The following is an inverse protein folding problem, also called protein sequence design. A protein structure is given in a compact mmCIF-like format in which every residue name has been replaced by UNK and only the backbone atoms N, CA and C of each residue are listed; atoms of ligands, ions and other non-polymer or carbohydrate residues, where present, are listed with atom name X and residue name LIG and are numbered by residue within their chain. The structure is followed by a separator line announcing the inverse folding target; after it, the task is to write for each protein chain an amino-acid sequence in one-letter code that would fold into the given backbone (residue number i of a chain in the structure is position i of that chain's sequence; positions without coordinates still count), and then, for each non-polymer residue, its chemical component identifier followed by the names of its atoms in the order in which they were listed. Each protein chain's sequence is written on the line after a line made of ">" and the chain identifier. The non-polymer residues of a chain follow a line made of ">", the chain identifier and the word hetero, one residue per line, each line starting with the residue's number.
data_IF_502379937387
#
_entry.id   IF_502379937387
#
_cell.length_a   1.000
_cell.length_b   1.000
_cell.length_c   1.000
_cell.angle_alpha   90.00
_cell.angle_beta   90.00
_cell.angle_gamma   90.00
#
_symmetry.space_group_name_H-M   'P 1'
#
loop_
_entity.id
_entity.type
_entity.pdbx_description
1 polymer ?
#
# COMPACT_ATOMS: atom_id res chain seq x y z
N UNK A 1 -11.40 82.07 10.53
CA UNK A 1 -11.57 81.39 9.35
C UNK A 1 -9.79 80.99 9.08
N UNK A 2 -8.67 81.90 9.67
CA UNK A 2 -7.43 81.31 8.86
C UNK A 2 -6.50 79.87 9.63
N UNK A 3 -6.76 79.30 10.49
CA UNK A 3 -6.53 78.43 11.57
C UNK A 3 -6.63 77.09 10.71
N UNK A 4 -7.86 76.89 9.83
CA UNK A 4 -7.96 75.12 9.24
C UNK A 4 -7.38 75.43 7.87
N UNK A 5 -6.84 76.40 7.41
CA UNK A 5 -6.00 76.21 5.77
C UNK A 5 -4.60 75.89 6.37
N UNK A 6 -3.96 76.31 7.25
CA UNK A 6 -2.45 76.46 7.83
C UNK A 6 -2.69 74.27 8.19
N UNK A 7 -3.24 74.00 9.07
CA UNK A 7 -3.57 72.39 8.99
C UNK A 7 -3.87 71.68 7.95
N UNK A 8 -4.25 71.64 7.16
CA UNK A 8 -4.54 71.10 5.95
C UNK A 8 -3.34 71.07 4.84
N UNK A 9 -2.60 72.33 4.77
CA UNK A 9 -1.57 72.71 4.14
C UNK A 9 0.03 71.78 4.81
N UNK A 10 -0.25 71.93 5.88
CA UNK A 10 0.89 71.31 6.71
C UNK A 10 0.58 69.09 6.76
N UNK A 11 -0.70 68.96 6.83
CA UNK A 11 -1.23 67.48 6.85
C UNK A 11 -0.39 67.15 4.93
N UNK A 12 -0.58 67.79 3.84
CA UNK A 12 -0.69 67.94 2.30
C UNK A 12 1.07 67.63 2.34
N UNK A 13 1.87 68.26 3.11
CA UNK A 13 3.22 68.53 3.19
C UNK A 13 3.62 67.05 3.98
N UNK A 14 3.61 66.73 4.86
CA UNK A 14 4.10 65.32 5.58
C UNK A 14 3.65 64.42 4.63
N UNK A 15 2.20 64.30 3.98
CA UNK A 15 2.06 63.07 2.98
C UNK A 15 2.64 63.21 1.48
N UNK A 16 2.99 64.29 1.13
CA UNK A 16 4.20 64.69 0.49
C UNK A 16 5.80 63.97 0.64
N UNK A 17 6.02 64.20 1.75
CA UNK A 17 7.37 63.75 2.52
C UNK A 17 7.64 62.34 2.13
N UNK A 18 6.23 61.82 3.19
CA UNK A 18 6.39 60.50 3.34
C UNK A 18 6.47 59.81 2.21
N UNK A 19 5.33 60.53 0.87
CA UNK A 19 5.37 59.63 -0.47
C UNK A 19 6.58 60.03 -1.29
N UNK A 20 7.57 60.96 -1.13
CA UNK A 20 9.32 60.96 -1.66
C UNK A 20 9.89 59.83 -1.18
N UNK A 21 10.10 59.78 0.23
CA UNK A 21 10.73 58.82 0.88
C UNK A 21 10.53 57.22 1.03
N UNK A 22 9.30 57.80 0.43
CA UNK A 22 8.47 55.80 -0.40
C UNK A 22 9.38 56.04 -1.16
N UNK A 23 9.88 56.54 -2.14
CA UNK A 23 9.64 56.64 -3.62
C UNK A 23 10.90 56.90 -3.66
N UNK A 24 12.04 57.33 -3.10
CA UNK A 24 13.35 57.27 -2.83
C UNK A 24 14.14 56.15 -2.10
N UNK A 25 12.94 55.27 -1.38
CA UNK A 25 13.43 53.87 -0.55
C UNK A 25 13.08 52.86 -1.57
N UNK A 26 12.41 52.80 -2.53
CA UNK A 26 11.91 51.92 -3.72
C UNK A 26 13.15 52.27 -4.72
N UNK A 27 13.46 53.62 -5.24
CA UNK A 27 14.44 53.88 -6.33
C UNK A 27 16.08 53.46 -5.90
N UNK A 28 16.33 53.39 -4.26
CA UNK A 28 17.64 53.04 -3.71
C UNK A 28 17.44 51.47 -3.85
N UNK A 29 16.29 50.76 -3.23
CA UNK A 29 16.16 48.94 -3.53
C UNK A 29 16.08 49.07 -4.95
N UNK A 30 15.65 49.11 -6.32
CA UNK A 30 16.22 48.94 -7.68
C UNK A 30 17.13 49.04 -8.21
N UNK A 31 17.88 50.08 -7.95
CA UNK A 31 19.15 50.32 -8.86
C UNK A 31 20.18 49.79 -8.27
N UNK A 32 20.40 48.61 -7.46
CA UNK A 32 21.62 47.80 -6.97
C UNK A 32 21.40 46.54 -7.92
N UNK A 33 20.03 46.06 -7.79
CA UNK A 33 19.34 44.79 -8.58
C UNK A 33 19.78 45.04 -9.66
N UNK A 34 19.70 46.17 -10.51
CA UNK A 34 20.33 46.12 -11.97
C UNK A 34 21.62 46.12 -12.31
N UNK A 35 22.48 46.77 -11.47
CA UNK A 35 23.69 46.81 -10.99
C UNK A 35 24.16 45.25 -10.89
N UNK A 36 23.51 44.66 -10.40
CA UNK A 36 23.67 43.41 -10.28
C UNK A 36 23.87 42.50 -11.14
N UNK A 37 22.31 42.48 -11.78
CA UNK A 37 22.27 41.93 -13.26
C UNK A 37 23.31 41.87 -14.48
N UNK A 38 23.39 43.36 -14.36
CA UNK A 38 24.71 44.12 -15.48
C UNK A 38 26.12 43.57 -15.11
N UNK A 39 26.41 43.32 -14.06
CA UNK A 39 27.43 42.11 -13.71
C UNK A 39 27.21 40.51 -14.39
N UNK A 40 26.56 40.23 -13.99
CA UNK A 40 26.05 38.78 -14.45
C UNK A 40 25.94 39.20 -15.65
N UNK A 41 25.36 39.98 -16.50
CA UNK A 41 25.86 39.59 -18.06
C UNK A 41 26.66 39.84 -18.71
N UNK A 42 27.82 40.56 -17.95
CA UNK A 42 29.15 40.91 -18.68
C UNK A 42 29.79 39.51 -17.86
N UNK A 43 29.54 38.52 -17.71
CA UNK A 43 30.10 37.44 -16.82
C UNK A 43 30.84 37.56 -15.41
N UNK A 44 30.34 38.52 -14.97
CA UNK A 44 31.43 39.05 -13.82
C UNK A 44 30.54 38.79 -12.37
N UNK A 45 30.88 37.23 -12.18
CA UNK A 45 30.03 36.59 -11.08
C UNK A 45 30.54 36.81 -9.79
N UNK A 46 31.69 37.38 -9.78
CA UNK A 46 32.40 37.27 -8.61
C UNK A 46 32.05 38.83 -8.06
N UNK A 47 31.70 40.30 -8.77
CA UNK A 47 31.08 41.59 -8.01
C UNK A 47 30.09 41.58 -7.92
N UNK A 48 29.19 40.78 -8.86
CA UNK A 48 27.84 39.97 -8.51
C UNK A 48 27.47 39.58 -6.94
N UNK A 49 28.32 38.77 -6.92
CA UNK A 49 28.41 38.03 -5.29
C UNK A 49 28.67 38.69 -4.58
N UNK A 50 30.02 39.50 -4.50
CA UNK A 50 29.83 40.64 -3.24
C UNK A 50 28.89 41.74 -3.03
N UNK A 51 28.11 42.52 -4.33
CA UNK A 51 27.34 42.93 -3.60
C UNK A 51 25.93 42.23 -3.43
N UNK A 52 25.61 41.23 -3.67
CA UNK A 52 24.65 40.34 -3.01
C UNK A 52 25.37 39.92 -1.70
N UNK A 53 25.91 40.02 -1.32
CA UNK A 53 26.57 39.65 0.32
C UNK A 53 26.51 41.34 1.38
N UNK A 54 27.16 42.02 0.42
CA UNK A 54 27.02 43.33 1.01
C UNK A 54 25.52 43.68 1.70
N UNK A 55 24.71 43.43 0.40
CA UNK A 55 23.04 43.39 1.09
C UNK A 55 22.43 42.70 1.70
N UNK A 56 23.16 41.70 2.51
CA UNK A 56 22.69 40.64 3.13
C UNK A 56 21.73 39.79 2.73
N UNK A 57 22.09 39.92 1.15
CA UNK A 57 21.02 38.64 0.18
C UNK A 57 21.91 37.48 0.30
N UNK A 58 22.44 36.71 1.38
CA UNK A 58 23.22 35.31 1.63
C UNK A 58 22.38 34.14 0.46
N UNK A 59 20.91 34.37 0.06
CA UNK A 59 19.89 32.93 -0.51
C UNK A 59 20.21 33.36 -1.96
N UNK A 60 20.41 34.47 -2.61
CA UNK A 60 20.71 35.38 -4.28
C UNK A 60 22.22 34.84 -4.06
N UNK A 61 23.22 35.66 -3.33
CA UNK A 61 24.28 34.64 -3.80
C UNK A 61 24.92 33.43 -3.56
N UNK A 62 23.87 32.50 -3.03
CA UNK A 62 24.04 31.03 -2.79
C UNK A 62 23.43 30.81 -4.58
N UNK A 63 21.65 31.11 -4.66
CA UNK A 63 21.16 30.73 -6.08
C UNK A 63 22.39 30.98 -6.73
N UNK A 64 23.47 32.25 -7.33
CA UNK A 64 24.15 32.55 -8.39
C UNK A 64 25.36 31.64 -8.64
N UNK A 65 26.15 30.91 -6.97
CA UNK A 65 26.32 29.89 -7.53
C UNK A 65 25.71 29.03 -8.23
N UNK A 66 24.72 28.43 -7.94
CA UNK A 66 24.78 27.09 -8.94
C UNK A 66 24.31 27.85 -10.37
N UNK A 67 23.80 28.74 -10.62
CA UNK A 67 24.03 29.55 -12.01
C UNK A 67 25.00 29.78 -12.99
N UNK A 68 26.11 29.75 -12.48
CA UNK A 68 27.14 30.64 -13.11
C UNK A 68 28.28 29.26 -13.28
N UNK A 69 28.75 29.44 -14.64
CA UNK A 69 29.82 28.81 -15.01
C UNK A 69 30.83 27.75 -14.53
N UNK A 70 30.85 26.20 -14.33
CA UNK A 70 32.32 25.81 -13.60
C UNK A 70 33.15 26.07 -13.15
N UNK A 71 33.66 27.27 -13.97
CA UNK A 71 35.15 27.72 -14.06
C UNK A 71 35.50 29.00 -13.77
N UNK A 72 34.19 29.49 -13.32
CA UNK A 72 34.10 30.51 -12.07
C UNK A 72 34.21 30.29 -11.00
N UNK A 73 33.95 29.06 -10.14
CA UNK A 73 33.29 28.66 -8.92
C UNK A 73 33.92 28.93 -8.17
N UNK A 74 35.86 28.43 -7.98
CA UNK A 74 36.57 28.48 -7.27
C UNK A 74 37.00 29.73 -6.86
N UNK A 75 37.43 30.56 -7.83
CA UNK A 75 37.23 32.09 -7.56
C UNK A 75 35.92 32.69 -6.72
N UNK A 76 34.77 32.19 -6.95
CA UNK A 76 33.70 32.56 -6.06
C UNK A 76 33.99 32.00 -4.31
N UNK A 77 34.16 30.74 -4.62
CA UNK A 77 34.49 30.38 -3.72
C UNK A 77 35.39 30.60 -2.33
N UNK A 78 36.24 31.36 -2.93
CA UNK A 78 37.68 31.64 -1.84
C UNK A 78 37.11 33.61 -2.14
N UNK A 79 36.32 34.50 -2.95
CA UNK A 79 35.60 35.02 -2.31
C UNK A 79 34.94 35.08 -1.52
N UNK A 80 33.87 34.16 -1.00
CA UNK A 80 33.01 33.79 0.40
C UNK A 80 33.46 33.66 1.20
N UNK A 81 34.69 32.87 1.53
CA UNK A 81 35.44 32.55 2.00
C UNK A 81 36.23 34.16 2.79
N UNK A 82 36.93 34.75 1.78
CA UNK A 82 37.25 35.97 2.27
C UNK A 82 36.58 36.63 2.62
N UNK A 83 35.61 37.13 2.06
CA UNK A 83 34.46 37.94 2.62
C UNK A 83 33.87 37.93 4.29
N UNK A 84 33.46 36.36 4.33
CA UNK A 84 32.80 35.93 5.62
C UNK A 84 33.65 35.23 6.79
N UNK A 85 34.80 35.18 6.31
CA UNK A 85 35.65 33.99 7.06
C UNK A 85 35.33 32.51 7.29
N UNK A 86 35.88 31.93 7.64
CA UNK A 86 36.28 30.28 7.29
C UNK A 86 34.99 30.09 8.42
N UNK A 87 34.22 30.52 9.44
CA UNK A 87 33.08 30.13 10.30
C UNK A 87 31.89 31.07 9.61
N UNK A 88 32.21 31.69 8.80
CA UNK A 88 30.90 32.82 8.08
C UNK A 88 30.90 31.75 6.80
N UNK A 89 31.54 31.82 5.88
CA UNK A 89 31.76 30.59 4.96
C UNK A 89 30.67 29.31 5.21
N UNK A 90 31.16 29.08 6.30
CA UNK A 90 30.73 27.12 6.75
C UNK A 90 28.93 27.99 6.99
N UNK A 91 29.09 28.61 7.43
CA UNK A 91 27.31 28.88 7.95
C UNK A 91 26.30 29.31 6.33
N UNK A 92 27.11 30.20 5.49
CA UNK A 92 26.61 30.47 4.48
C UNK A 92 26.38 29.05 3.38
N UNK A 93 27.37 28.15 3.58
CA UNK A 93 27.23 27.21 2.84
C UNK A 93 25.59 26.09 3.20
N UNK A 94 25.90 25.71 4.76
CA UNK A 94 24.94 24.93 5.58
C UNK A 94 23.76 25.45 5.15
N UNK A 95 23.35 27.00 5.06
CA UNK A 95 22.09 27.70 5.26
C UNK A 95 21.59 27.19 3.47
N UNK A 96 22.69 27.58 2.80
CA UNK A 96 21.82 26.90 1.26
C UNK A 96 21.65 25.44 1.45
N UNK A 97 22.40 24.61 1.67
CA UNK A 97 22.37 23.36 1.95
C UNK A 97 20.69 23.23 1.98
N UNK A 98 20.60 23.41 3.54
CA UNK A 98 19.08 23.06 4.03
C UNK A 98 17.98 23.59 3.65
N UNK A 99 18.07 24.56 2.22
CA UNK A 99 17.20 25.27 1.41
C UNK A 99 17.38 24.69 0.55
N UNK A 100 18.02 23.87 -0.37
CA UNK A 100 17.85 23.00 -1.39
C UNK A 100 17.48 21.87 -0.96
N UNK A 101 17.61 20.97 0.27
CA UNK A 101 17.50 19.46 0.76
C UNK A 101 15.96 19.29 -0.03
N UNK A 102 15.27 19.93 -0.21
CA UNK A 102 13.76 19.81 -0.62
C UNK A 102 13.02 20.30 -1.62
N UNK A 103 14.08 20.81 -2.67
CA UNK A 103 14.05 21.15 -3.98
C UNK A 103 15.15 20.96 -5.08
N UNK A 104 16.38 20.67 -4.36
CA UNK A 104 17.26 19.78 -5.31
C UNK A 104 18.23 19.81 -4.69
N UNK A 105 17.94 18.08 -4.19
CA UNK A 105 19.05 17.14 -3.39
C UNK A 105 21.10 17.67 -4.59
N UNK A 106 21.18 17.60 -5.73
CA UNK A 106 22.69 17.76 -5.92
C UNK A 106 22.91 19.55 -5.40
N UNK A 107 22.36 20.14 -5.43
CA UNK A 107 22.65 21.68 -4.92
C UNK A 107 22.75 21.56 -3.45
N UNK A 108 22.14 20.76 -2.73
CA UNK A 108 21.85 20.35 -1.30
C UNK A 108 23.25 19.97 -1.36
N UNK A 109 23.35 18.80 -1.32
CA UNK A 109 25.08 17.92 -1.33
C UNK A 109 26.37 18.86 -1.42
N UNK A 110 25.81 19.89 -2.66
CA UNK A 110 27.24 20.08 -3.46
C UNK A 110 27.62 21.42 -1.86
N UNK A 111 26.53 22.17 -1.85
CA UNK A 111 26.50 23.47 -0.56
C UNK A 111 27.22 22.81 0.27
N UNK A 112 26.64 21.58 1.01
CA UNK A 112 26.92 21.03 1.85
C UNK A 112 28.95 20.10 2.20
N UNK A 113 29.00 20.03 1.26
CA UNK A 113 30.30 19.37 0.70
C UNK A 113 30.89 20.77 1.13
N UNK A 114 30.52 21.97 0.26
CA UNK A 114 31.49 23.50 0.54
C UNK A 114 31.53 23.74 1.82
N UNK A 115 30.67 23.75 2.44
CA UNK A 115 30.67 24.18 4.14
C UNK A 115 31.74 22.70 5.14
N UNK A 116 31.90 21.59 4.42
CA UNK A 116 32.63 20.66 5.04
C UNK A 116 31.28 19.89 6.02
N UNK A 117 30.30 20.34 6.26
CA UNK A 117 28.76 20.04 6.64
C UNK A 117 28.66 18.03 6.17
N UNK A 118 29.69 17.46 6.54
CA UNK A 118 29.06 15.91 5.90
C UNK A 118 28.39 15.13 6.75
N UNK A 119 28.09 15.50 8.06
CA UNK A 119 27.08 14.85 8.47
C UNK A 119 25.67 15.15 8.33
N UNK A 120 25.44 16.69 7.82
CA UNK A 120 23.84 17.19 7.58
C UNK A 120 23.80 16.83 6.00
N UNK A 121 24.82 17.00 5.43
CA UNK A 121 25.08 16.11 3.87
C UNK A 121 24.60 14.69 4.23
N UNK A 122 25.21 13.68 4.72
CA UNK A 122 24.81 11.88 4.76
C UNK A 122 23.43 12.19 5.43
N UNK A 123 22.96 12.70 6.58
CA UNK A 123 21.84 12.94 6.95
C UNK A 123 20.60 12.99 6.42
N UNK A 124 21.09 14.00 5.29
CA UNK A 124 19.62 14.16 4.47
C UNK A 124 18.88 12.66 3.58
N UNK A 125 20.64 12.35 3.38
CA UNK A 125 20.25 10.99 2.22
C UNK A 125 19.81 9.82 3.22
N UNK A 126 19.94 10.18 4.45
CA UNK A 126 19.74 8.73 5.41
C UNK A 126 18.02 9.29 5.23
N UNK A 127 17.34 10.03 5.62
CA UNK A 127 16.43 10.99 5.64
C UNK A 127 15.51 10.33 4.71
N UNK A 128 16.29 10.66 3.13
CA UNK A 128 15.51 10.15 1.81
C UNK A 128 15.59 8.81 1.46
N UNK A 129 16.39 8.02 2.10
CA UNK A 129 16.61 6.16 2.29
C UNK A 129 17.10 6.58 0.93
N UNK A 130 18.06 7.10 0.51
CA UNK A 130 19.26 6.97 -0.46
C UNK A 130 20.43 6.28 -0.40
N UNK A 131 20.39 4.81 0.41
CA UNK A 131 21.42 4.60 0.36
C UNK A 131 23.11 4.77 -0.11
N UNK A 132 22.93 4.19 -1.31
CA UNK A 132 23.77 4.20 -1.80
C UNK A 132 24.46 5.85 -1.93
N UNK A 133 24.07 6.63 -2.31
CA UNK A 133 24.47 8.20 -2.19
C UNK A 133 24.93 8.87 -0.32
N UNK A 134 24.19 8.01 0.47
CA UNK A 134 24.94 8.30 1.64
C UNK A 134 26.22 7.57 1.58
N UNK A 135 26.60 6.44 2.01
CA UNK A 135 27.96 6.05 1.60
C UNK A 135 29.00 6.47 0.62
N UNK A 136 28.42 7.12 -0.29
CA UNK A 136 29.56 7.58 -1.31
C UNK A 136 30.22 8.28 -0.54
N UNK A 137 29.34 9.45 -0.05
CA UNK A 137 30.18 10.79 0.91
C UNK A 137 30.83 10.11 1.88
N UNK A 138 30.99 9.20 2.50
CA UNK A 138 31.72 8.63 3.89
C UNK A 138 33.79 8.86 2.80
N UNK A 139 33.88 8.14 1.76
CA UNK A 139 35.38 8.60 1.32
C UNK A 139 35.78 10.29 1.09
N UNK A 140 34.79 10.91 1.26
CA UNK A 140 34.87 12.36 1.21
C UNK A 140 35.48 13.00 2.62
N UNK A 141 35.15 12.42 3.76
CA UNK A 141 35.27 12.63 4.88
C UNK A 141 36.50 12.62 5.42
N UNK A 142 37.46 13.91 5.96
CA UNK A 142 38.47 13.30 6.45
C UNK A 142 38.62 11.93 7.40
N UNK A 143 40.02 12.04 7.08
CA UNK A 143 40.22 10.22 7.98
C UNK A 143 40.18 10.58 9.16
N UNK A 144 40.58 12.01 9.76
CA UNK A 144 40.70 11.93 11.43
C UNK A 144 39.16 12.19 11.80
N UNK A 145 38.38 12.35 10.93
CA UNK A 145 36.87 12.46 11.49
C UNK A 145 35.80 11.45 11.01
N UNK A 146 36.38 10.98 10.20
CA UNK A 146 35.69 9.41 9.94
C UNK A 146 34.66 8.79 10.45
N UNK A 147 35.72 8.26 11.01
CA UNK A 147 34.51 6.82 12.16
C UNK A 147 33.86 7.63 13.07
N UNK A 148 34.15 9.05 14.12
CA UNK A 148 33.26 9.70 14.38
C UNK A 148 31.95 10.04 13.94
N UNK A 149 32.30 10.45 12.61
CA UNK A 149 30.88 11.14 12.13
C UNK A 149 29.95 9.91 11.66
N UNK A 150 30.56 8.90 11.03
CA UNK A 150 29.95 7.66 10.60
C UNK A 150 29.02 7.14 11.56
N UNK A 151 29.55 6.77 13.31
CA UNK A 151 29.28 6.05 14.05
C UNK A 151 28.17 6.75 14.24
N UNK A 152 27.86 8.21 14.42
CA UNK A 152 26.72 9.19 15.11
C UNK A 152 25.62 8.89 13.80
N UNK A 153 26.00 9.04 12.49
CA UNK A 153 25.26 9.03 11.22
C UNK A 153 25.01 7.38 11.30
N UNK A 154 25.31 6.15 11.37
CA UNK A 154 24.72 4.67 11.62
C UNK A 154 23.70 5.08 12.88
N UNK A 155 23.98 5.14 14.13
CA UNK A 155 23.21 5.52 15.49
C UNK A 155 22.42 6.67 14.88
N UNK A 156 22.28 7.56 14.29
CA UNK A 156 21.02 7.77 13.20
C UNK A 156 19.85 7.19 12.99
N UNK A 157 20.98 6.75 12.06
CA UNK A 157 19.74 5.72 10.80
C UNK A 157 19.08 4.55 11.52
N UNK A 158 19.72 3.72 12.69
CA UNK A 158 19.35 3.13 13.64
C UNK A 158 18.57 3.41 14.16
N UNK A 159 18.42 4.38 14.83
CA UNK A 159 16.98 5.33 15.80
C UNK A 159 16.08 5.47 14.79
N UNK A 160 15.81 5.29 13.75
CA UNK A 160 14.92 5.71 12.49
C UNK A 160 14.37 4.31 12.08
N UNK A 161 14.88 3.08 12.54
CA UNK A 161 14.61 2.09 11.67
C UNK A 161 15.10 2.11 10.42
N UNK A 162 16.13 3.16 9.94
CA UNK A 162 16.98 2.05 8.50
C UNK A 162 18.18 1.86 9.17
N UNK A 163 18.00 0.30 9.16
CA UNK A 163 18.98 -0.93 9.24
C UNK A 163 20.13 -0.88 8.04
N UNK A 164 19.40 -1.08 7.46
CA UNK A 164 20.33 -1.65 6.25
C UNK A 164 21.45 -0.22 5.96
N UNK A 165 20.63 0.82 5.91
CA UNK A 165 21.67 2.34 5.80
C UNK A 165 22.38 2.16 6.80
N UNK A 166 22.20 1.83 8.63
CA UNK A 166 23.23 2.19 8.95
C UNK A 166 24.56 0.78 9.17
N UNK A 167 24.27 -0.34 9.00
CA UNK A 167 24.91 -1.47 8.46
C UNK A 167 25.77 -0.82 7.41
N UNK A 168 25.53 -0.44 6.14
CA UNK A 168 26.32 -0.28 5.36
C UNK A 168 27.09 0.84 5.65
N UNK A 169 26.70 1.99 6.42
CA UNK A 169 27.70 3.23 7.17
C UNK A 169 29.15 2.50 7.93
N UNK A 170 28.52 1.18 8.59
CA UNK A 170 29.61 0.70 9.49
C UNK A 170 29.99 -0.28 8.27
N UNK A 171 29.55 -0.72 7.41
CA UNK A 171 30.77 -1.80 6.43
C UNK A 171 31.73 -0.37 5.86
N UNK A 172 31.45 0.40 5.47
CA UNK A 172 32.18 1.10 4.93
C UNK A 172 33.58 1.52 5.40
N UNK A 173 33.53 1.61 6.69
CA UNK A 173 34.48 1.51 7.48
C UNK A 173 35.54 -0.01 7.71
N UNK A 174 34.84 -0.74 7.46
CA UNK A 174 35.51 -2.03 7.41
C UNK A 174 35.03 -2.85 8.50
N UNK A 175 33.92 -1.83 9.61
CA UNK A 175 33.28 -2.61 10.88
C UNK A 175 32.20 -3.38 10.49
N UNK A 176 32.79 -4.84 10.26
CA UNK A 176 31.14 -5.77 9.28
C UNK A 176 30.80 -6.17 10.74
N UNK A 177 31.73 -6.74 11.55
CA UNK A 177 30.78 -7.45 12.26
C UNK A 177 29.93 -6.21 13.59
N UNK A 178 30.17 -4.85 13.50
CA UNK A 178 28.83 -4.05 14.21
C UNK A 178 27.90 -3.68 13.40
N UNK A 179 28.16 -3.95 11.70
CA UNK A 179 27.32 -3.47 10.87
C UNK A 179 26.57 -5.18 10.75
N UNK A 180 26.79 -6.51 11.15
CA UNK A 180 26.02 -7.69 10.91
C UNK A 180 25.22 -7.97 12.27
N UNK A 181 25.73 -7.10 13.91
CA UNK A 181 25.46 -7.34 15.10
C UNK A 181 23.74 -6.09 14.72
N UNK A 182 23.97 -5.23 14.20
CA UNK A 182 22.73 -4.20 13.27
C UNK A 182 21.68 -5.11 13.05
N UNK A 183 21.95 -5.60 11.94
CA UNK A 183 21.07 -6.51 11.17
C UNK A 183 20.52 -7.78 11.83
N UNK A 184 21.38 -8.55 12.63
CA UNK A 184 20.78 -9.20 13.69
C UNK A 184 19.45 -9.09 14.54
N UNK A 185 20.15 -7.40 15.09
CA UNK A 185 19.16 -7.16 15.84
C UNK A 185 17.69 -6.61 15.26
N UNK A 186 17.51 -6.23 14.08
CA UNK A 186 16.58 -6.06 12.99
C UNK A 186 15.78 -6.84 12.66
N UNK A 187 16.57 -8.00 12.51
CA UNK A 187 16.04 -9.32 12.14
C UNK A 187 15.15 -10.05 13.02
N UNK A 188 15.65 -9.69 14.88
CA UNK A 188 15.22 -10.38 15.62
C UNK A 188 13.96 -9.47 15.99
N UNK A 189 13.32 -8.04 15.66
CA UNK A 189 12.46 -6.94 15.72
C UNK A 189 11.75 -7.14 14.97
N UNK A 190 12.00 -7.54 13.60
CA UNK A 190 11.09 -7.63 12.86
C UNK A 190 10.21 -9.36 12.74
N UNK A 191 10.82 -10.20 13.53
CA UNK A 191 10.48 -11.43 13.90
C UNK A 191 9.26 -11.31 15.03
N UNK A 192 9.73 -10.83 15.51
CA UNK A 192 9.09 -10.29 16.49
C UNK A 192 7.52 -9.59 16.80
N UNK A 193 7.54 -8.78 15.39
CA UNK A 193 5.99 -8.09 14.80
C UNK A 193 5.43 -8.76 14.22
N UNK A 194 5.61 -10.18 13.96
CA UNK A 194 4.85 -11.15 12.36
C UNK A 194 5.39 -10.70 11.48
N UNK A 195 6.56 -9.95 11.30
CA UNK A 195 7.16 -9.74 9.87
C UNK A 195 8.43 -10.92 9.25
N UNK A 196 7.67 -12.12 8.94
CA UNK A 196 8.78 -13.11 8.99
C UNK A 196 9.73 -13.40 7.67
N UNK A 197 9.27 -12.23 6.50
CA UNK A 197 9.58 -12.11 5.27
C UNK A 197 11.01 -11.23 5.90
N UNK A 198 10.62 -9.72 5.75
CA UNK A 198 11.46 -9.21 6.34
C UNK A 198 12.76 -9.36 7.46
N UNK A 199 12.57 -10.26 8.33
CA UNK A 199 13.39 -11.05 8.87
C UNK A 199 14.62 -11.72 7.94
N UNK A 200 13.66 -12.93 7.67
CA UNK A 200 14.50 -13.11 6.86
C UNK A 200 15.54 -12.45 5.47
N UNK A 201 15.15 -11.43 5.46
CA UNK A 201 16.16 -10.54 4.64
C UNK A 201 17.20 -10.17 5.40
N UNK A 202 16.47 -9.66 6.67
CA UNK A 202 18.34 -8.85 7.45
C UNK A 202 19.23 -10.67 7.73
N UNK A 203 18.38 -11.65 7.75
CA UNK A 203 19.34 -12.53 8.35
C UNK A 203 20.16 -13.44 7.20
N UNK A 204 19.60 -13.53 5.78
CA UNK A 204 20.19 -13.52 4.73
C UNK A 204 21.52 -12.35 4.68
N UNK A 205 21.66 -10.88 4.69
CA UNK A 205 21.70 -10.06 4.40
C UNK A 205 23.69 -10.15 5.39
N UNK A 206 23.31 -11.09 6.30
CA UNK A 206 24.32 -10.98 7.54
C UNK A 206 24.69 -12.76 7.39
N UNK A 207 24.55 -13.84 6.10
CA UNK A 207 24.65 -15.05 6.09
C UNK A 207 24.30 -15.79 7.38
N UNK A 208 23.39 -15.62 7.93
CA UNK A 208 22.90 -16.18 8.41
C UNK A 208 21.63 -17.27 7.84
N UNK A 209 22.01 -18.04 6.97
CA UNK A 209 21.12 -18.72 6.60
C UNK A 209 20.20 -19.25 6.94
N UNK A 210 20.91 -20.60 8.00
CA UNK A 210 20.11 -20.69 9.53
C UNK A 210 18.70 -20.48 9.96
N UNK A 211 19.06 -18.70 10.43
CA UNK A 211 17.68 -18.33 10.53
C UNK A 211 17.28 -17.52 9.32
N UNK A 212 16.98 -17.68 8.71
CA UNK A 212 16.37 -17.13 7.13
C UNK A 212 15.74 -18.53 6.94
N UNK A 213 16.23 -19.45 7.05
CA UNK A 213 15.13 -20.39 6.75
C UNK A 213 14.25 -20.84 7.40
N UNK A 214 14.53 -20.86 8.87
CA UNK A 214 13.18 -20.54 10.04
C UNK A 214 12.02 -19.62 9.48
N UNK A 215 12.54 -17.98 9.16
CA UNK A 215 11.91 -17.14 8.80
C UNK A 215 11.26 -17.10 7.76
N UNK A 216 11.59 -17.69 6.32
CA UNK A 216 10.83 -18.26 5.63
C UNK A 216 9.39 -18.92 5.82
N UNK A 217 10.30 -20.24 6.88
CA UNK A 217 9.13 -21.21 7.40
C UNK A 217 7.81 -20.44 7.64
N UNK A 218 8.74 -19.62 8.57
CA UNK A 218 7.16 -18.97 9.92
C UNK A 218 6.30 -17.97 8.74
N UNK A 219 6.74 -17.39 7.90
CA UNK A 219 6.31 -16.73 6.56
C UNK A 219 5.23 -17.74 5.97
N UNK A 220 5.89 -19.07 5.72
CA UNK A 220 4.77 -20.00 5.28
C UNK A 220 3.38 -20.74 5.59
N UNK A 221 3.91 -20.45 6.84
CA UNK A 221 2.78 -20.85 7.94
C UNK A 221 2.14 -19.80 8.08
N UNK A 222 2.63 -18.56 8.20
CA UNK A 222 1.86 -17.76 8.64
C UNK A 222 0.88 -17.30 6.64
N UNK A 223 0.87 -17.62 5.78
CA UNK A 223 0.67 -17.34 4.57
C UNK A 223 -0.67 -18.53 4.39
N UNK A 224 0.64 -19.71 4.88
CA UNK A 224 -1.05 -20.64 4.76
C UNK A 224 -2.05 -20.51 5.43
N UNK A 225 -2.02 -19.79 7.24
CA UNK A 225 -3.63 -19.40 7.95
C UNK A 225 -4.23 -18.35 7.37
N UNK A 226 -3.69 -17.33 7.03
CA UNK A 226 -4.37 -16.42 5.64
C UNK A 226 -4.98 -17.30 4.36
N UNK A 227 -4.48 -18.73 4.21
CA UNK A 227 -5.19 -18.96 2.40
C UNK A 227 -4.53 -18.56 2.02
N UNK A 228 -3.24 -18.03 1.76
CA UNK A 228 -2.78 -17.28 0.98
C UNK A 228 -1.70 -18.69 0.13
N UNK A 229 -2.19 -19.45 -0.26
CA UNK A 229 -1.62 -21.00 -0.24
C UNK A 229 0.22 -20.88 -1.47
N UNK A 230 -0.17 -20.28 -2.46
CA UNK A 230 0.86 -19.84 -3.25
C UNK A 230 1.87 -19.12 -2.95
N UNK A 231 1.85 -18.07 -2.39
CA UNK A 231 2.77 -17.47 -0.80
C UNK A 231 3.54 -18.13 -0.26
N UNK A 232 2.98 -19.24 0.64
CA UNK A 232 3.13 -19.99 1.62
C UNK A 232 3.87 -21.19 0.52
N UNK A 233 3.86 -21.47 -0.79
CA UNK A 233 4.44 -22.47 -1.18
C UNK A 233 5.84 -21.26 -2.21
N UNK A 234 6.22 -20.10 -2.23
CA UNK A 234 7.12 -19.58 -2.31
C UNK A 234 8.18 -19.39 -1.36
N UNK A 235 7.70 -19.22 -0.01
CA UNK A 235 8.21 -19.07 1.06
C UNK A 235 8.52 -20.41 1.79
N UNK A 236 8.39 -21.66 1.82
CA UNK A 236 8.91 -22.84 1.80
C UNK A 236 9.98 -22.89 0.94
N UNK A 237 9.49 -22.69 -0.37
CA UNK A 237 10.98 -22.85 -1.22
C UNK A 237 12.40 -22.26 -0.54
N UNK A 238 11.84 -20.92 -0.42
CA UNK A 238 13.04 -19.87 0.27
C UNK A 238 13.62 -20.52 1.27
N UNK A 239 12.87 -21.07 2.26
CA UNK A 239 13.57 -21.82 3.28
C UNK A 239 14.08 -23.09 2.96
N UNK A 240 13.43 -24.10 1.93
CA UNK A 240 14.62 -24.98 1.15
C UNK A 240 16.05 -24.40 1.11
N UNK A 241 16.14 -23.88 0.19
CA UNK A 241 17.27 -22.74 -0.65
C UNK A 241 18.25 -22.14 0.23
N UNK A 242 17.59 -21.37 1.47
CA UNK A 242 18.50 -20.99 2.90
C UNK A 242 18.66 -22.20 3.57
N UNK A 243 18.05 -23.44 3.76
CA UNK A 243 18.52 -24.69 4.78
C UNK A 243 20.17 -25.22 3.90
N UNK A 244 18.98 -25.12 2.76
CA UNK A 244 21.11 -25.73 1.83
C UNK A 244 22.09 -25.19 1.81
N UNK A 245 22.02 -23.97 1.58
CA UNK A 245 22.78 -22.96 2.04
C UNK A 245 23.51 -22.95 2.73
N UNK A 246 22.86 -22.89 4.00
CA UNK A 246 23.19 -23.29 5.75
C UNK A 246 23.93 -24.31 5.70
N UNK A 247 23.69 -25.66 5.05
CA UNK A 247 24.43 -26.95 5.30
C UNK A 247 23.21 -27.47 6.07
N UNK A 248 22.06 -26.92 6.29
CA UNK A 248 21.09 -27.74 7.07
C UNK A 248 20.29 -28.92 6.63
N UNK A 249 20.84 -30.14 5.47
CA UNK A 249 19.92 -31.14 4.93
C UNK A 249 19.07 -31.79 5.78
N UNK A 250 19.08 -31.40 6.75
CA UNK A 250 17.52 -32.21 7.83
C UNK A 250 16.51 -31.58 7.53
N UNK A 251 16.69 -30.15 7.67
CA UNK A 251 15.55 -29.33 7.82
C UNK A 251 15.22 -28.88 6.16
N UNK A 252 15.96 -28.59 5.48
CA UNK A 252 15.55 -28.90 3.67
C UNK A 252 14.88 -30.04 3.42
N UNK A 253 15.14 -31.24 4.22
CA UNK A 253 14.51 -32.51 3.88
C UNK A 253 12.89 -32.27 4.55
N UNK A 254 12.79 -32.06 5.90
CA UNK A 254 11.41 -31.85 6.38
C UNK A 254 10.58 -30.61 5.74
N UNK A 255 11.01 -29.30 4.91
CA UNK A 255 10.18 -29.03 4.94
C UNK A 255 9.68 -28.86 3.27
N UNK A 256 10.80 -29.85 2.53
CA UNK A 256 10.63 -30.42 1.40
C UNK A 256 9.43 -31.67 1.43
N UNK A 257 9.47 -32.15 2.52
CA UNK A 257 8.64 -33.66 2.47
C UNK A 257 7.40 -32.70 2.99
N UNK A 258 7.26 -31.20 3.69
CA UNK A 258 5.84 -30.83 3.82
C UNK A 258 5.48 -30.23 2.40
N UNK A 259 6.09 -29.58 1.60
CA UNK A 259 5.94 -28.96 0.55
C UNK A 259 5.46 -30.57 -1.12
N UNK A 260 5.85 -31.12 -0.49
CA UNK A 260 5.12 -32.35 -1.00
C UNK A 260 3.70 -32.31 -0.94
N UNK A 261 3.63 -32.23 0.20
CA UNK A 261 1.82 -32.62 1.00
C UNK A 261 1.06 -31.44 0.48
N UNK A 262 1.41 -30.14 -0.20
CA UNK A 262 0.84 -28.93 -0.96
C UNK A 262 -0.44 -30.29 -2.10
N UNK A 263 0.25 -30.96 -2.72
CA UNK A 263 -0.90 -31.73 -3.53
C UNK A 263 -2.02 -32.37 -3.20
N UNK A 264 -2.49 -32.91 -1.95
CA UNK A 264 -3.64 -32.53 -1.32
C UNK A 264 -4.42 -30.74 -1.27
N UNK A 265 -4.02 -30.57 -0.74
CA UNK A 265 -4.82 -28.72 -1.59
C UNK A 265 -4.65 -28.60 -2.78
N UNK A 266 -4.23 -28.91 -3.88
CA UNK A 266 -4.02 -28.87 -5.10
C UNK A 266 -5.01 -29.67 -5.64
N UNK A 267 -5.37 -31.08 -5.22
CA UNK A 267 -6.47 -32.23 -5.61
C UNK A 267 -7.62 -31.73 -5.28
N UNK A 268 -7.45 -31.49 -3.53
CA UNK A 268 -8.62 -30.76 -2.68
C UNK A 268 -9.94 -29.31 -3.43
N UNK A 269 -8.81 -28.31 -4.00
CA UNK A 269 -9.27 -27.75 -4.93
C UNK A 269 -9.90 -27.95 -6.21
N UNK A 270 -9.10 -28.96 -6.62
CA UNK A 270 -9.50 -29.40 -8.06
C UNK A 270 -10.91 -30.03 -7.90
N UNK A 271 -11.33 -31.19 -6.96
CA UNK A 271 -12.52 -31.57 -6.79
C UNK A 271 -13.58 -30.99 -6.37
N UNK A 272 -13.06 -29.66 -5.83
CA UNK A 272 -14.09 -28.59 -5.22
C UNK A 272 -14.77 -27.33 -6.40
N UNK A 273 -13.44 -27.49 -7.56
CA UNK A 273 -13.99 -26.45 -9.26
C UNK A 273 -14.43 -27.80 -10.15
N UNK A 274 -14.37 -28.96 -9.63
CA UNK A 274 -15.30 -29.53 -10.72
C UNK A 274 -16.62 -29.48 -10.26
N UNK A 275 -17.26 -29.26 -8.96
CA UNK A 275 -18.37 -29.57 -8.07
C UNK A 275 -18.16 -31.09 -7.58
N UNK A 276 -17.39 -31.61 -7.37
CA UNK A 276 -17.04 -32.94 -6.52
C UNK A 276 -16.88 -33.03 -5.56
N UNK A 277 -18.17 -32.24 -4.81
CA UNK A 277 -18.07 -31.52 -3.29
C UNK A 277 -17.55 -32.42 -2.47
N UNK A 278 -18.29 -33.76 -2.43
CA UNK A 278 -18.47 -34.94 -1.89
C UNK A 278 -17.04 -35.67 -1.17
N UNK A 279 -16.31 -35.61 -2.37
CA UNK A 279 -15.45 -35.97 -2.46
C UNK A 279 -13.68 -34.96 -2.16
N UNK A 280 -14.13 -33.72 -2.27
CA UNK A 280 -13.45 -32.66 -1.73
C UNK A 280 -13.41 -32.64 0.04
N UNK A 281 -15.05 -32.93 0.58
CA UNK A 281 -15.16 -32.88 1.89
C UNK A 281 -14.18 -34.09 2.60
N UNK A 282 -14.13 -35.36 2.15
CA UNK A 282 -13.46 -36.35 2.24
C UNK A 282 -12.05 -36.33 2.82
N UNK A 283 -11.49 -35.33 2.13
CA UNK A 283 -9.77 -34.64 2.17
C UNK A 283 -9.79 -33.97 3.35
N UNK A 284 -10.79 -33.52 3.59
CA UNK A 284 -10.85 -32.26 5.17
C UNK A 284 -9.85 -32.48 5.90
N UNK A 285 -10.25 -33.55 6.50
CA UNK A 285 -9.73 -34.56 7.78
C UNK A 285 -7.99 -34.89 7.19
N UNK A 286 -7.85 -35.47 6.38
CA UNK A 286 -6.12 -35.90 5.96
C UNK A 286 -5.13 -34.30 5.65
N UNK A 287 -6.16 -33.07 5.30
CA UNK A 287 -5.68 -32.07 5.41
C UNK A 287 -5.48 -31.29 6.15
N UNK A 288 -6.09 -31.49 7.15
CA UNK A 288 -6.29 -30.67 8.53
C UNK A 288 -5.39 -31.61 9.28
N UNK A 289 -4.63 -32.71 9.21
CA UNK A 289 -3.58 -33.15 9.90
C UNK A 289 -2.30 -32.89 9.22
N UNK A 290 -2.26 -32.43 8.39
CA UNK A 290 -1.05 -31.84 7.70
C UNK A 290 -0.80 -30.59 7.21
N UNK A 291 -1.81 -29.78 7.88
CA UNK A 291 -1.84 -28.49 7.79
C UNK A 291 -2.52 -27.85 8.73
N UNK A 292 -2.18 -28.54 10.12
CA UNK A 292 -3.07 -27.57 11.33
C UNK A 292 -3.06 -25.82 11.11
N UNK A 293 -2.84 -25.17 10.62
CA UNK A 293 -2.76 -23.70 10.10
C UNK A 293 -4.44 -23.38 9.65
N UNK A 294 -3.80 -24.73 8.58
CA UNK A 294 -5.23 -24.44 8.03
C UNK A 294 -6.84 -24.85 8.79
N UNK A 295 -7.48 -23.77 8.81
CA UNK A 295 -9.16 -24.44 9.47
C UNK A 295 -10.03 -25.15 8.58
N UNK A 296 -10.49 -26.40 9.37
CA UNK A 296 -11.68 -26.84 8.87
C UNK A 296 -13.22 -26.16 8.27
N UNK A 297 -13.09 -24.63 9.07
CA UNK A 297 -13.93 -24.17 8.72
C UNK A 297 -13.85 -23.21 7.12
N UNK A 298 -12.46 -22.68 7.15
CA UNK A 298 -12.01 -22.46 6.01
C UNK A 298 -12.19 -23.34 4.79
N UNK A 299 -11.63 -24.88 4.69
CA UNK A 299 -11.96 -25.81 3.90
C UNK A 299 -13.39 -25.93 3.07
N UNK A 300 -14.27 -25.74 4.29
CA UNK A 300 -15.47 -25.75 4.01
C UNK A 300 -16.35 -24.47 3.11
N UNK A 301 -15.89 -23.80 3.60
CA UNK A 301 -16.05 -22.12 3.23
C UNK A 301 -15.91 -22.04 1.58
N UNK A 302 -14.46 -22.60 1.40
CA UNK A 302 -14.03 -22.95 -0.24
C UNK A 302 -15.26 -23.14 -1.20
N UNK A 303 -15.25 -25.09 -0.44
CA UNK A 303 -16.41 -26.09 -1.53
C UNK A 303 -17.51 -24.94 -1.77
N UNK A 304 -18.28 -24.23 -0.36
CA UNK A 304 -19.42 -23.14 -0.61
C UNK A 304 -19.07 -22.63 -1.75
N UNK A 305 -18.18 -21.78 -1.44
CA UNK A 305 -18.04 -20.50 -2.54
C UNK A 305 -17.81 -21.24 -3.96
N UNK A 306 -17.52 -21.93 -3.99
CA UNK A 306 -17.16 -22.60 -5.26
C UNK A 306 -18.07 -23.34 -6.10
N UNK A 307 -19.31 -23.87 -5.27
CA UNK A 307 -20.56 -24.49 -5.48
C UNK A 307 -21.39 -23.39 -5.62
N UNK A 308 -21.81 -22.35 -4.70
CA UNK A 308 -22.07 -20.48 -5.24
C UNK A 308 -21.80 -19.97 -6.77
N UNK A 309 -20.48 -20.18 -6.95
CA UNK A 309 -20.13 -19.29 -8.62
C UNK A 309 -20.73 -20.36 -9.01
N UNK A 310 -20.79 -21.48 -9.17
CA UNK A 310 -21.02 -22.67 -10.47
C UNK A 310 -23.03 -22.52 -10.04
N UNK A 311 -23.91 -21.66 -9.60
CA UNK A 311 -25.05 -21.84 -9.27
C UNK A 311 -25.65 -22.77 -8.45
N UNK A 312 -25.09 -23.82 -7.54
CA UNK A 312 -25.25 -24.78 -7.02
C UNK A 312 -25.96 -24.20 -5.46
N UNK A 313 -26.97 -23.05 -6.00
CA UNK A 313 -26.67 -22.74 -4.29
C UNK A 313 -27.31 -23.35 -3.12
N UNK A 314 -28.26 -24.62 -3.01
CA UNK A 314 -28.89 -25.49 -2.64
C UNK A 314 -27.45 -26.09 -1.65
N UNK A 315 -26.40 -26.67 -2.46
CA UNK A 315 -25.44 -27.11 -1.85
C UNK A 315 -24.27 -26.26 -1.34
N UNK A 316 -24.17 -25.24 -1.81
CA UNK A 316 -23.39 -23.90 -1.33
C UNK A 316 -23.64 -23.32 0.36
N UNK A 317 -25.20 -23.70 0.73
CA UNK A 317 -26.07 -23.34 2.29
C UNK A 317 -25.32 -24.40 2.63
N UNK A 318 -25.89 -25.61 2.23
CA UNK A 318 -25.13 -27.06 3.04
C UNK A 318 -23.47 -26.51 3.59
N UNK A 319 -22.46 -26.33 2.87
CA UNK A 319 -21.26 -26.24 3.14
C UNK A 319 -21.29 -25.10 4.30
N UNK A 320 -21.32 -23.84 3.59
CA UNK A 320 -21.47 -22.60 4.42
C UNK A 320 -21.92 -22.71 5.89
N UNK A 321 -22.95 -23.34 6.11
CA UNK A 321 -23.35 -24.25 7.59
C UNK A 321 -22.77 -24.55 8.22
N UNK A 322 -22.12 -26.11 7.61
CA UNK A 322 -20.90 -26.80 7.79
C UNK A 322 -19.22 -25.83 8.41
N UNK A 323 -19.34 -24.66 7.90
CA UNK A 323 -18.26 -24.05 7.85
C UNK A 323 -18.59 -23.18 9.30
N UNK A 324 -19.73 -22.63 9.33
CA UNK A 324 -20.33 -21.85 10.60
C UNK A 324 -20.54 -23.01 12.10
N UNK A 325 -20.67 -23.65 11.88
CA UNK A 325 -20.39 -24.83 12.61
C UNK A 325 -18.77 -25.34 13.12
N UNK A 326 -17.87 -25.42 12.26
CA UNK A 326 -16.49 -25.80 12.26
C UNK A 326 -15.87 -24.85 13.25
N UNK A 327 -16.29 -23.36 12.92
CA UNK A 327 -15.82 -22.11 13.53
C UNK A 327 -15.89 -21.85 14.91
N UNK A 328 -14.79 -21.80 16.02
CA UNK A 328 -15.38 -20.86 17.38
C UNK A 328 -15.24 -19.29 17.07
N UNK A 329 -14.37 -19.13 15.87
CA UNK A 329 -14.39 -17.43 15.74
C UNK A 329 -15.22 -16.90 15.37
N UNK A 330 -16.15 -15.61 16.26
CA UNK A 330 -17.47 -15.46 15.90
C UNK A 330 -16.92 -14.03 14.89
N UNK A 331 -16.48 -13.57 14.70
CA UNK A 331 -16.38 -13.10 13.07
C UNK A 331 -16.25 -13.91 11.97
N UNK A 332 -15.77 -15.20 11.72
CA UNK A 332 -15.62 -15.74 10.90
C UNK A 332 -17.40 -16.14 10.46
N UNK A 333 -17.57 -17.23 12.15
CA UNK A 333 -18.74 -16.98 12.15
C UNK A 333 -19.92 -16.16 11.25
N UNK A 334 -19.85 -14.97 11.81
CA UNK A 334 -20.59 -14.09 11.08
C UNK A 334 -21.01 -13.84 9.70
N UNK A 335 -19.28 -14.00 9.37
CA UNK A 335 -19.22 -13.74 7.94
C UNK A 335 -19.63 -15.30 7.30
N UNK A 336 -19.85 -16.26 7.22
CA UNK A 336 -20.20 -17.47 6.90
C UNK A 336 -21.94 -17.07 7.20
N UNK A 337 -22.89 -17.10 8.26
CA UNK A 337 -24.26 -16.82 8.48
C UNK A 337 -24.65 -15.47 6.85
N UNK A 338 -23.98 -14.60 7.08
CA UNK A 338 -23.91 -13.60 6.38
C UNK A 338 -23.76 -13.75 4.65
N UNK A 339 -23.07 -14.88 4.41
CA UNK A 339 -22.82 -15.66 3.04
C UNK A 339 -24.63 -16.18 3.24
N UNK A 340 -24.65 -17.13 4.31
CA UNK A 340 -25.70 -17.64 3.98
C UNK A 340 -27.38 -17.10 4.06
N UNK A 341 -27.37 -15.63 4.43
CA UNK A 341 -28.52 -14.69 4.21
C UNK A 341 -28.62 -14.79 3.35
N UNK A 342 -27.51 -14.27 2.34
CA UNK A 342 -27.41 -13.60 0.81
C UNK A 342 -27.88 -14.84 -0.41
N UNK A 343 -27.31 -16.01 0.37
CA UNK A 343 -28.17 -16.88 -0.46
C UNK A 343 -29.31 -17.90 0.17
N UNK A 344 -29.55 -17.30 0.80
CA UNK A 344 -31.28 -17.31 0.81
C UNK A 344 -32.22 -16.65 0.42
N UNK A 345 -31.58 -15.37 0.77
CA UNK A 345 -32.29 -13.91 -0.24
C UNK A 345 -32.17 -14.39 -1.78
N UNK A 346 -31.47 -15.06 -2.46
CA UNK A 346 -31.16 -14.83 -3.60
C UNK A 346 -32.11 -16.56 -4.03
N UNK A 347 -32.18 -17.01 -3.09
CA UNK A 347 -32.78 -18.52 -3.75
C UNK A 347 -34.62 -17.88 -3.64
N UNK A 348 -34.65 -17.55 -2.30
CA UNK A 348 -36.33 -16.80 -2.85
C UNK A 348 -36.42 -15.66 -3.75
N UNK A 349 -35.41 -15.15 -4.68
CA UNK A 349 -35.64 -13.98 -4.97
C UNK A 349 -35.64 -14.71 -6.65
N UNK A 350 -35.33 -16.26 -6.51
CA UNK A 350 -35.14 -17.10 -7.61
C UNK A 350 -36.97 -18.00 -8.01
N UNK A 351 -37.19 -18.02 -6.75
CA UNK A 351 -38.32 -18.86 -6.55
C UNK A 351 -39.67 -17.93 -6.32
N UNK A 352 -39.36 -16.32 -6.73
CA UNK A 352 -40.55 -15.54 -6.51
C UNK A 352 -40.87 -14.68 -7.97
N UNK A 353 -41.45 -14.81 -8.79
CA UNK A 353 -42.06 -14.02 -9.67
C UNK A 353 -43.73 -14.80 -9.87
N UNK A 354 -44.43 -15.05 -9.07
CA UNK A 354 -45.99 -15.35 -9.32
C UNK A 354 -46.17 -17.04 -8.88
N UNK A 355 -44.96 -18.01 -8.52
CA UNK A 355 -44.95 -19.32 -8.26
C UNK A 355 -45.78 -19.77 -6.91
N UNK A 356 -46.22 -20.48 -7.13
CA UNK A 356 -46.67 -21.12 -5.47
C UNK A 356 -46.64 -22.92 -6.01
N UNK A 357 -46.28 -23.12 -4.38
CA UNK A 357 -45.84 -24.51 -4.79
C UNK A 357 -47.42 -25.27 -4.10
N UNK A 358 -48.09 -26.46 -4.67
CA UNK A 358 -49.32 -27.35 -3.66
C UNK A 358 -48.87 -27.86 -2.82
N UNK A 359 -48.92 -27.53 -1.28
CA UNK A 359 -48.64 -28.07 0.02
C UNK A 359 -49.44 -29.22 -0.40
N UNK A 360 -50.98 -29.53 -1.01
CA UNK A 360 -51.76 -30.56 -0.94
C UNK A 360 -52.08 -30.65 -2.34
N UNK A 361 -53.05 -31.44 -2.73
CA UNK A 361 -53.93 -31.45 -3.99
C UNK A 361 -55.17 -30.65 -4.21
N UNK A 362 -54.90 -29.68 -4.89
CA UNK A 362 -55.80 -28.75 -5.25
C UNK A 362 -57.22 -29.17 -5.27
N UNK A 363 -58.62 -28.89 -4.95
CA UNK A 363 -59.59 -29.33 -5.32
C UNK A 363 -59.55 -28.74 -6.51
N UNK A 364 -59.10 -27.88 -7.15
CA UNK A 364 -59.70 -27.42 -8.50
C UNK A 364 -58.77 -27.58 -9.87
N UNK A 365 -58.75 -28.17 -10.84
CA UNK A 365 -58.06 -28.88 -11.62
C UNK A 365 -57.17 -27.72 -12.34
N UNK A 366 -56.39 -27.56 -13.41
CA UNK A 366 -55.72 -26.84 -13.93
C UNK A 366 -56.55 -26.53 -15.25
N UNK A 367 -56.96 -25.12 -15.22
CA UNK A 367 -57.37 -24.61 -15.97
C UNK A 367 -57.26 -24.45 -17.21
N UNK A 368 -55.88 -24.92 -17.99
CA UNK A 368 -55.21 -25.11 -19.02
C UNK A 368 -55.31 -26.67 -19.65
N UNK A 369 -54.42 -27.59 -18.89
CA UNK A 369 -55.04 -29.12 -19.36
C UNK A 369 -55.33 -30.03 -18.74
N UNK A 370 -57.04 -29.15 -18.31
CA UNK A 370 -57.79 -30.03 -17.12
C UNK A 370 -57.27 -31.36 -16.11
N UNK A 371 -55.94 -31.24 -16.16
CA UNK A 371 -55.82 -32.75 -14.78
C UNK A 371 -55.51 -31.97 -13.61
N UNK A 372 -56.26 -32.79 -12.65
CA UNK A 372 -55.49 -32.28 -11.03
C UNK A 372 -54.03 -31.66 -10.78
N UNK A 373 -54.10 -30.56 -10.17
CA UNK A 373 -52.87 -30.12 -9.65
C UNK A 373 -52.48 -30.71 -7.97
N UNK A 374 -51.30 -31.67 -8.12
CA UNK A 374 -50.80 -32.27 -6.90
C UNK A 374 -50.03 -31.66 -5.97
N UNK A 375 -49.95 -32.31 -5.06
CA UNK A 375 -49.10 -31.96 -4.21
C UNK A 375 -47.81 -31.42 -4.76
N UNK A 376 -46.69 -30.84 -4.16
CA UNK A 376 -45.46 -30.56 -4.38
C UNK A 376 -45.44 -30.20 -6.47
N UNK A 377 -46.20 -29.57 -6.46
CA UNK A 377 -46.55 -29.17 -8.12
C UNK A 377 -46.19 -27.82 -8.07
N UNK A 378 -45.82 -26.69 -8.94
CA UNK A 378 -46.19 -25.41 -9.18
C UNK A 378 -47.09 -25.20 -10.09
N UNK A 379 -48.06 -24.04 -9.31
CA UNK A 379 -48.80 -23.37 -10.18
C UNK A 379 -48.91 -22.50 -9.46
N UNK A 380 -49.94 -21.69 -10.66
CA UNK A 380 -49.98 -20.03 -10.35
C UNK A 380 -51.48 -19.57 -10.52
N UNK A 381 -51.98 -18.45 -9.75
CA UNK A 381 -53.50 -18.63 -9.34
C UNK A 381 -53.86 -17.42 -11.02
N UNK A 382 -54.42 -17.25 -11.46
CA UNK A 382 -54.55 -15.83 -12.48
C UNK A 382 -55.05 -14.81 -11.59
N UNK A 383 -54.98 -13.71 -11.69
CA UNK A 383 -54.79 -12.39 -11.20
C UNK A 383 -56.13 -11.99 -11.08
N UNK A 384 -57.03 -12.08 -11.73
CA UNK A 384 -58.29 -11.44 -12.29
C UNK A 384 -59.60 -12.60 -11.72
N UNK A 385 -58.69 -13.68 -12.22
CA UNK A 385 -60.46 -14.93 -11.58
C UNK A 385 -59.78 -16.06 -10.67
N UNK A 386 -58.64 -16.14 -10.22
CA UNK A 386 -57.77 -17.07 -8.87
C UNK A 386 -58.16 -18.27 -9.49
N UNK A 387 -58.25 -18.64 -10.68
CA UNK A 387 -58.35 -20.02 -11.26
C UNK A 387 -56.98 -20.54 -11.08
N UNK A 388 -56.72 -21.58 -10.32
CA UNK A 388 -55.30 -22.58 -10.74
C UNK A 388 -54.99 -23.18 -11.92
N UNK A 389 -53.50 -23.03 -12.23
CA UNK A 389 -53.19 -23.59 -13.30
C UNK A 389 -51.61 -24.15 -12.92
N UNK A 390 -51.13 -25.33 -13.29
CA UNK A 390 -49.79 -25.58 -13.40
C UNK A 390 -48.81 -24.40 -14.46
N UNK A 391 -48.14 -24.22 -13.95
CA UNK A 391 -47.09 -22.76 -13.80
C UNK A 391 -46.22 -22.82 -15.46
N UNK A 392 -46.12 -23.92 -15.48
CA UNK A 392 -45.61 -24.06 -16.90
C UNK A 392 -46.60 -23.89 -18.29
N UNK A 393 -47.52 -24.75 -18.19
CA UNK A 393 -48.71 -24.97 -18.84
C UNK A 393 -50.07 -23.16 -19.10
N UNK A 394 -49.76 -22.50 -17.95
CA UNK A 394 -50.27 -21.04 -17.82
C UNK A 394 -49.61 -20.14 -18.43
N UNK A 395 -48.51 -20.10 -18.40
CA UNK A 395 -46.88 -19.24 -19.11
C UNK A 395 -47.17 -19.53 -20.88
N UNK A 396 -46.99 -21.04 -20.83
CA UNK A 396 -47.54 -21.08 -22.23
C UNK A 396 -48.07 -20.88 -23.46
N UNK A 397 -49.84 -21.17 -22.28
CA UNK A 397 -50.53 -20.49 -22.92
C UNK A 397 -50.71 -19.18 -23.15
N UNK A 398 -49.99 -17.89 -21.88
CA UNK A 398 -50.29 -16.64 -22.42
C UNK A 398 -49.29 -16.19 -22.97
N UNK A 399 -48.12 -16.75 -23.41
CA UNK A 399 -47.20 -16.40 -24.56
C UNK A 399 -48.17 -16.38 -26.11
N UNK A 400 -48.86 -17.23 -26.10
CA UNK A 400 -50.01 -17.51 -27.54
C UNK A 400 -51.06 -16.67 -27.36
N UNK A 401 -51.61 -16.55 -25.88
CA UNK A 401 -52.79 -15.84 -26.16
C UNK A 401 -52.97 -14.84 -25.47
N UNK A 402 -52.02 -14.57 -24.13
CA UNK A 402 -52.01 -13.34 -24.08
C UNK A 402 -53.26 -12.81 -22.89
N UNK A 403 -54.15 -13.93 -22.84
CA UNK A 403 -55.68 -14.29 -21.98
C UNK A 403 -55.70 -15.33 -21.52
N UNK A 404 -56.26 -15.04 -20.40
CA UNK A 404 -56.39 -15.98 -18.74
C UNK A 404 -57.59 -17.39 -20.38
N UNK A 405 -57.47 -18.24 -20.01
CA UNK A 405 -58.50 -19.52 -20.42
C UNK A 405 -59.39 -19.53 -20.11
N UNK A 406 -59.78 -19.39 -18.64
CA UNK A 406 -61.12 -18.99 -17.64
C UNK A 406 -61.55 -17.90 -17.73
N UNK A 407 -60.91 -16.48 -17.82
CA UNK A 407 -61.99 -15.68 -17.74
C UNK A 407 -62.07 -14.48 -18.83
N UNK A 408 -60.88 -14.74 -19.55
CA UNK A 408 -60.90 -14.35 -21.26
C UNK A 408 -60.09 -13.05 -20.95
N UNK A 409 -59.96 -12.48 -19.31
CA UNK A 409 -59.33 -10.68 -19.68
C UNK A 409 -57.62 -10.94 -19.66
N UNK A 410 -57.33 -10.11 -20.27
CA UNK A 410 -55.90 -9.81 -20.69
C UNK A 410 -55.14 -10.07 -19.38
N UNK A 411 -54.21 -10.81 -19.47
CA UNK A 411 -52.55 -10.56 -18.76
C UNK A 411 -51.46 -10.41 -19.28
N UNK A 412 -50.83 -9.66 -18.86
CA UNK A 412 -49.18 -9.17 -19.53
C UNK A 412 -48.81 -10.21 -18.81
N UNK A 413 -47.59 -10.63 -19.65
CA UNK A 413 -46.40 -11.78 -18.54
C UNK A 413 -45.60 -11.05 -17.73
N UNK A 414 -45.40 -9.77 -17.95
CA UNK A 414 -44.65 -8.51 -16.90
C UNK A 414 -45.79 -8.92 -15.68
N UNK A 415 -46.51 -8.20 -15.63
CA UNK A 415 -47.19 -7.96 -14.30
C UNK A 415 -47.84 -9.92 -13.93
N UNK A 416 -47.21 -10.91 -14.02
CA UNK A 416 -47.73 -12.05 -13.54
C UNK A 416 -46.11 -12.31 -13.07
N UNK A 417 -45.27 -11.45 -13.23
CA UNK A 417 -44.41 -11.28 -12.16
C UNK A 417 -44.20 -9.88 -11.40
N UNK A 418 -45.01 -9.22 -11.43
CA UNK A 418 -44.58 -7.91 -10.44
C UNK A 418 -45.68 -7.82 -9.52
N UNK A 419 -46.61 -8.73 -8.62
CA UNK A 419 -47.12 -8.48 -7.38
C UNK A 419 -46.53 -8.49 -5.91
N UNK A 420 -45.74 -6.94 -5.61
CA UNK A 420 -45.14 -7.04 -4.16
C UNK A 420 -46.68 -7.48 -2.92
#
# INVERSE_FOLDING_TARGET
>A
MATWHVFVILIGIIGLLTLIAIIVKRRRKKQPLKKIQGHINHGNFLAAGRLYLDQKKQQDAADLYFKMPPEHRPAYEAMILQKLGKKGSQLFWIRAGRRYERTNTHHARKAYLLAGAYYDCIKMFIDQGEKRRAVEIVGQIPPDLQEDIVRRLAQYAFDRGKFHISAELLRSLGLIGEADAILAVAAHEFGAIERPQAAADFYDAVGRQDLAGESHEEDGEKALSEGRIEEAKTAFKSAIEAYDLSNQPKDALRVEERLKKFNLLDTFRQLAAEGRAVEAEAMIDEISDHFPRITVSDLYAEIASVLEKRGNLDEAITYFDKAADATKNPVKRQGYVNALRRLGSEIASQTDKGTQIAIKDLKEKCVVCKLPIKAGRKYILCPHCKKPAHYSHFVEWLKVQGTCPACHKKIRLDRIKEDK
#
